data_IF_855464244461
#
_entry.id   IF_855464244461
#
_cell.length_a   1.000
_cell.length_b   1.000
_cell.length_c   1.000
_cell.angle_alpha   90.00
_cell.angle_beta   90.00
_cell.angle_gamma   90.00
#
_symmetry.space_group_name_H-M   'P 1'
#
loop_
_entity.id
_entity.type
_entity.pdbx_description
1 polymer ?
#
# COMPACT_ATOMS: atom_id res chain seq x y z
N UNK A 1 -9.53 13.15 74.28
CA UNK A 1 -8.82 14.15 74.14
C UNK A 1 -8.54 14.07 72.63
N UNK A 2 -9.48 14.90 72.23
CA UNK A 2 -9.06 16.22 71.88
C UNK A 2 -7.76 16.64 71.27
N UNK A 3 -8.01 17.38 69.85
CA UNK A 3 -7.05 18.81 69.45
C UNK A 3 -5.63 18.10 68.85
N UNK A 4 -5.54 18.05 67.30
CA UNK A 4 -4.65 19.28 66.48
C UNK A 4 -5.29 19.05 65.09
N UNK A 5 -6.71 19.53 65.16
CA UNK A 5 -6.55 21.02 64.76
C UNK A 5 -5.94 21.83 64.73
N UNK A 6 -6.02 22.11 63.32
CA UNK A 6 -5.12 23.50 62.81
C UNK A 6 -3.79 24.29 63.05
N UNK A 7 -3.18 24.34 61.94
CA UNK A 7 -3.28 25.32 60.79
C UNK A 7 -1.41 24.80 59.76
N UNK A 8 -1.75 24.87 58.45
CA UNK A 8 -1.44 25.98 57.61
C UNK A 8 -0.91 25.39 56.19
N UNK A 9 -1.52 25.23 55.35
CA UNK A 9 -1.71 26.27 54.05
C UNK A 9 -1.05 25.71 53.36
N UNK A 10 -1.16 25.45 52.05
CA UNK A 10 -1.67 26.12 51.06
C UNK A 10 -1.60 24.89 49.34
N UNK A 11 -2.54 25.19 48.72
CA UNK A 11 -3.44 25.50 47.42
C UNK A 11 -3.16 23.90 47.07
N UNK A 12 -3.84 23.35 46.12
CA UNK A 12 -5.17 23.91 45.43
C UNK A 12 -6.49 23.36 45.28
N UNK A 13 -6.92 23.36 45.75
CA UNK A 13 -8.89 23.35 45.42
C UNK A 13 -9.06 23.02 43.96
N UNK A 14 -10.61 22.04 44.18
CA UNK A 14 -11.49 21.84 43.18
C UNK A 14 -11.43 20.75 42.35
N UNK A 15 -12.18 19.52 42.99
CA UNK A 15 -12.73 18.55 42.05
C UNK A 15 -13.83 17.66 42.82
N UNK A 16 -14.93 18.68 43.01
CA UNK A 16 -16.48 18.57 42.73
C UNK A 16 -17.51 19.17 41.81
N UNK A 17 -17.86 18.68 41.23
CA UNK A 17 -19.69 18.83 41.02
C UNK A 17 -20.42 20.06 40.58
N UNK A 18 -20.20 20.60 39.58
CA UNK A 18 -21.73 20.78 38.21
C UNK A 18 -21.83 20.20 36.92
N UNK A 19 -23.22 19.84 36.84
CA UNK A 19 -24.09 19.18 35.86
C UNK A 19 -24.41 20.75 35.34
N UNK A 20 -24.23 21.74 34.60
CA UNK A 20 -25.34 22.35 33.73
C UNK A 20 -24.93 22.12 32.20
N UNK A 21 -26.37 21.92 31.94
CA UNK A 21 -26.69 22.35 30.54
C UNK A 21 -26.70 23.63 30.04
N UNK A 22 -25.66 23.66 29.03
CA UNK A 22 -25.70 24.70 28.01
C UNK A 22 -26.17 24.05 26.57
N UNK A 23 -27.39 24.45 26.22
CA UNK A 23 -27.80 24.42 25.02
C UNK A 23 -26.67 25.75 24.05
N UNK A 24 -25.72 25.49 23.42
CA UNK A 24 -25.00 25.86 22.34
C UNK A 24 -25.65 26.52 21.07
N UNK A 25 -26.70 26.87 20.65
CA UNK A 25 -27.10 26.45 19.40
C UNK A 25 -26.20 27.31 17.86
N UNK A 26 -25.30 26.21 17.70
CA UNK A 26 -24.53 26.93 16.55
C UNK A 26 -24.44 26.19 14.84
N UNK A 27 -25.70 26.86 14.31
CA UNK A 27 -25.75 26.32 12.94
C UNK A 27 -24.46 26.15 11.71
N UNK A 28 -24.48 24.60 11.81
CA UNK A 28 -23.35 24.07 10.49
C UNK A 28 -24.69 22.88 10.34
N UNK A 29 -25.39 23.29 9.02
CA UNK A 29 -26.33 22.06 8.95
C UNK A 29 -25.92 20.51 8.28
N UNK A 30 -25.22 19.95 8.95
CA UNK A 30 -25.37 18.55 8.73
C UNK A 30 -25.88 17.64 9.44
N UNK A 31 -27.48 17.54 9.07
CA UNK A 31 -27.89 16.71 9.96
C UNK A 31 -26.86 15.53 10.10
N UNK A 32 -26.17 15.21 10.98
CA UNK A 32 -25.77 13.88 11.50
C UNK A 32 -27.04 13.03 11.26
N UNK A 33 -27.13 12.16 9.99
CA UNK A 33 -28.27 11.36 10.36
C UNK A 33 -27.76 10.12 11.35
N UNK A 34 -28.71 9.86 12.38
CA UNK A 34 -28.92 9.31 13.80
C UNK A 34 -28.68 8.49 13.61
N UNK A 35 -28.44 7.93 12.39
CA UNK A 35 -28.06 6.09 12.44
C UNK A 35 -26.95 5.90 11.37
N UNK A 36 -26.10 6.96 11.39
CA UNK A 36 -24.59 6.87 10.79
C UNK A 36 -23.60 6.85 11.88
N UNK A 37 -22.63 6.01 11.87
CA UNK A 37 -20.99 6.41 12.95
C UNK A 37 -19.75 6.52 11.90
N UNK A 38 -18.87 6.41 12.81
CA UNK A 38 -17.56 6.32 11.95
C UNK A 38 -16.42 5.06 12.19
N UNK A 39 -15.96 4.69 11.12
CA UNK A 39 -14.71 3.49 11.15
C UNK A 39 -13.37 4.60 11.79
N UNK A 40 -12.30 4.19 12.43
CA UNK A 40 -10.93 4.41 12.46
C UNK A 40 -10.22 3.11 12.39
N UNK A 41 -8.93 3.10 11.79
CA UNK A 41 -7.81 1.91 11.62
C UNK A 41 -6.58 3.00 11.51
N UNK A 42 -5.39 1.55 12.13
CA UNK A 42 -4.01 1.80 11.85
C UNK A 42 -3.61 1.18 10.74
N UNK A 43 -3.09 1.47 9.78
CA UNK A 43 -2.47 0.74 8.27
C UNK A 43 -0.98 0.26 8.71
N UNK A 44 -0.85 -0.98 8.55
CA UNK A 44 0.83 -1.48 8.42
C UNK A 44 1.24 -1.96 7.26
N UNK A 45 1.81 -1.32 6.86
CA UNK A 45 2.66 -1.91 5.51
C UNK A 45 3.37 -2.86 5.27
N UNK A 46 2.97 -4.21 4.55
CA UNK A 46 4.15 -5.14 4.25
C UNK A 46 4.83 -4.75 2.99
N UNK A 47 5.84 -4.31 3.20
CA UNK A 47 6.70 -3.88 1.92
C UNK A 47 7.86 -4.96 1.42
N UNK A 48 7.97 -6.13 1.78
CA UNK A 48 8.65 -7.50 1.60
C UNK A 48 10.15 -7.32 1.04
N UNK A 49 10.93 -6.16 2.32
CA UNK A 49 12.28 -5.54 2.24
C UNK A 49 12.65 -6.81 2.86
N UNK A 50 13.60 -7.93 2.32
CA UNK A 50 14.68 -8.77 2.44
C UNK A 50 15.65 -8.39 3.37
N UNK A 51 16.17 -7.67 4.14
CA UNK A 51 17.07 -6.96 4.83
C UNK A 51 16.59 -6.85 6.46
N UNK A 52 15.64 -7.82 6.88
CA UNK A 52 15.93 -7.75 8.67
C UNK A 52 14.93 -8.87 9.04
N UNK A 53 14.76 -9.60 10.31
CA UNK A 53 14.17 -10.33 10.33
C UNK A 53 13.03 -9.50 11.21
N UNK A 54 11.93 -9.92 10.92
CA UNK A 54 10.33 -9.61 11.36
C UNK A 54 9.82 -8.57 10.97
N UNK A 55 8.40 -8.56 10.87
CA UNK A 55 7.62 -7.28 9.58
C UNK A 55 7.92 -6.70 10.57
N UNK A 56 8.59 -5.23 9.38
CA UNK A 56 9.05 -3.83 10.37
C UNK A 56 6.91 -3.33 9.79
N UNK A 57 6.21 -3.11 10.65
CA UNK A 57 4.92 -2.47 10.76
C UNK A 57 5.61 -0.60 10.54
N UNK A 58 5.91 -0.18 9.05
CA UNK A 58 5.45 1.35 9.43
C UNK A 58 4.73 2.00 9.14
N UNK A 59 4.22 3.03 9.78
CA UNK A 59 3.22 3.83 10.08
C UNK A 59 2.93 4.86 8.96
N UNK A 60 3.95 4.91 8.15
CA UNK A 60 3.90 5.89 6.76
C UNK A 60 3.71 4.84 5.84
N UNK A 61 2.51 5.57 4.34
CA UNK A 61 2.74 4.74 3.31
C UNK A 61 4.07 4.09 2.73
N UNK A 62 3.51 2.78 2.49
CA UNK A 62 4.35 2.25 1.33
C UNK A 62 4.98 3.31 0.15
N UNK A 63 6.48 3.08 -0.37
CA UNK A 63 6.99 4.01 -1.13
C UNK A 63 6.23 3.28 -2.56
N UNK A 64 5.65 4.70 -3.45
CA UNK A 64 5.38 4.68 -4.17
C UNK A 64 3.24 4.18 -4.23
N UNK A 65 2.83 4.73 -3.05
CA UNK A 65 1.59 4.34 -2.96
C UNK A 65 1.26 6.05 -2.71
N UNK A 66 -0.01 6.73 -3.64
CA UNK A 66 -0.23 8.04 -3.80
C UNK A 66 -1.58 8.34 -3.01
N UNK A 67 -2.16 7.31 -2.96
CA UNK A 67 -3.60 7.43 -2.27
C UNK A 67 -4.20 5.70 -1.99
N UNK A 68 -4.90 6.23 -0.75
CA UNK A 68 -5.56 4.98 0.18
C UNK A 68 -7.04 5.94 -0.29
N UNK A 69 -7.50 4.29 -0.82
CA UNK A 69 -8.89 4.49 -1.11
C UNK A 69 -9.29 3.43 -0.14
N UNK A 70 -10.45 3.45 0.47
CA UNK A 70 -11.76 3.01 1.34
C UNK A 70 -12.65 2.99 0.87
N UNK A 71 -13.10 1.51 0.80
CA UNK A 71 -14.64 1.05 0.53
C UNK A 71 -15.04 0.42 1.48
N UNK A 72 -16.41 1.12 2.03
CA UNK A 72 -17.36 0.23 3.15
C UNK A 72 -18.42 -0.49 2.45
N UNK A 73 -18.65 -1.74 2.81
CA UNK A 73 -19.82 -2.35 2.02
C UNK A 73 -20.86 -2.89 3.04
N UNK A 74 -21.61 -3.46 3.13
CA UNK A 74 -22.16 -4.35 4.23
C UNK A 74 -23.98 -4.20 3.88
N UNK A 75 -24.97 -5.28 4.37
CA UNK A 75 -26.31 -5.38 4.42
C UNK A 75 -27.08 -4.09 4.43
N UNK A 76 -27.92 -3.59 3.91
CA UNK A 76 -28.94 -2.33 4.09
C UNK A 76 -28.15 -1.26 3.95
N UNK A 77 -27.13 -0.95 3.45
CA UNK A 77 -26.36 0.05 3.11
C UNK A 77 -25.94 0.18 1.51
N UNK A 78 -25.52 1.56 1.34
CA UNK A 78 -24.74 1.71 -0.38
C UNK A 78 -23.32 1.76 -0.06
N UNK A 79 -22.90 0.88 -1.08
CA UNK A 79 -21.04 1.03 -0.56
C UNK A 79 -21.12 2.18 -0.41
N UNK A 80 -19.88 2.48 0.25
CA UNK A 80 -19.27 3.71 1.00
C UNK A 80 -17.91 4.22 0.12
N UNK A 81 -17.37 4.65 -0.42
CA UNK A 81 -15.88 5.36 -0.48
C UNK A 81 -15.58 6.28 -0.44
N UNK A 82 -14.09 6.06 0.17
CA UNK A 82 -13.46 7.24 0.45
C UNK A 82 -12.06 7.27 -0.04
N UNK A 83 -11.21 8.53 -0.80
CA UNK A 83 -10.22 8.41 -0.98
C UNK A 83 -9.25 9.71 -0.64
N UNK A 84 -7.75 9.00 0.15
CA UNK A 84 -6.87 9.98 1.24
C UNK A 84 -5.79 9.90 0.52
N UNK A 85 -5.28 11.51 0.84
CA UNK A 85 -3.72 11.41 0.46
C UNK A 85 -3.11 10.57 0.86
N UNK A 86 -2.11 9.81 0.45
CA UNK A 86 -1.46 8.77 1.30
C UNK A 86 -0.20 9.26 2.06
N UNK A 87 -0.01 10.76 1.79
CA UNK A 87 1.15 11.50 2.67
C UNK A 87 0.97 12.19 3.50
N UNK A 88 -0.75 12.20 4.20
CA UNK A 88 -1.69 12.56 5.44
C UNK A 88 -1.23 11.56 6.63
N UNK A 89 -0.83 10.36 6.15
CA UNK A 89 -1.09 9.34 6.92
C UNK A 89 -2.16 9.07 7.66
N UNK A 90 -3.17 9.36 7.39
CA UNK A 90 -4.14 9.64 8.69
C UNK A 90 -5.58 9.88 7.66
N UNK A 91 -6.98 9.40 7.98
CA UNK A 91 -8.26 9.27 7.52
C UNK A 91 -9.04 9.54 8.15
N UNK A 92 -10.73 9.57 8.24
CA UNK A 92 -11.79 9.52 9.10
C UNK A 92 -12.61 9.11 7.60
N UNK A 93 -13.24 8.27 7.82
CA UNK A 93 -14.45 7.24 7.06
C UNK A 93 -15.87 7.58 7.94
N UNK A 94 -16.36 8.56 7.62
CA UNK A 94 -17.66 8.60 8.34
C UNK A 94 -19.09 8.68 7.73
N UNK A 95 -20.28 8.64 8.48
CA UNK A 95 -21.70 8.85 7.36
C UNK A 95 -21.98 7.29 7.05
N UNK A 96 -21.09 6.02 8.01
CA UNK A 96 -21.12 4.93 7.50
C UNK A 96 -22.52 4.56 8.46
N UNK A 97 -23.69 3.58 7.65
CA UNK A 97 -24.88 3.34 8.00
C UNK A 97 -24.55 2.59 9.68
N UNK A 98 -25.01 2.38 10.79
CA UNK A 98 -24.92 1.70 11.71
C UNK A 98 -25.72 0.26 11.94
N UNK A 99 -24.93 -0.45 12.25
CA UNK A 99 -25.38 -2.53 12.19
C UNK A 99 -24.29 -2.71 11.77
N UNK A 100 -24.42 -4.31 11.80
CA UNK A 100 -23.62 -5.15 12.18
C UNK A 100 -23.21 -6.13 10.90
N UNK A 101 -21.75 -6.27 10.50
CA UNK A 101 -21.44 -7.38 9.29
C UNK A 101 -21.24 -6.18 7.82
N UNK A 102 -20.70 -5.45 8.47
CA UNK A 102 -19.88 -4.24 7.53
C UNK A 102 -18.56 -4.61 7.46
N UNK A 103 -18.02 -4.63 5.80
CA UNK A 103 -16.83 -5.12 5.36
C UNK A 103 -16.13 -3.66 4.83
N UNK A 104 -14.67 -3.62 5.45
CA UNK A 104 -14.02 -2.29 5.12
C UNK A 104 -12.36 -2.90 4.16
N UNK A 105 -12.88 -2.79 2.83
CA UNK A 105 -11.75 -3.29 2.09
C UNK A 105 -10.40 -1.33 1.77
N UNK A 106 -9.63 -1.67 2.07
CA UNK A 106 -8.39 -0.94 1.86
C UNK A 106 -7.51 -0.65 0.54
N UNK A 107 -7.49 -0.07 -0.23
CA UNK A 107 -6.80 0.04 -1.41
C UNK A 107 -5.64 1.01 -1.01
N UNK A 108 -3.87 0.43 -1.67
CA UNK A 108 -3.53 1.46 -1.73
C UNK A 108 -3.23 1.63 -3.37
N UNK A 109 -3.08 2.60 -3.62
CA UNK A 109 -2.70 2.87 -5.08
C UNK A 109 -1.73 4.05 -5.39
N UNK A 110 -1.18 3.91 -6.68
CA UNK A 110 0.01 4.85 -6.65
C UNK A 110 -0.61 5.90 -7.83
N UNK A 111 0.33 6.41 -8.44
CA UNK A 111 0.20 7.49 -9.01
C UNK A 111 -0.80 7.54 -10.24
N UNK A 112 -0.84 6.29 -10.66
CA UNK A 112 -1.90 6.10 -12.30
C UNK A 112 -3.10 5.60 -11.13
N UNK A 113 -3.04 5.43 -10.25
CA UNK A 113 -4.98 4.57 -9.75
C UNK A 113 -4.26 3.58 -9.99
N UNK A 114 -3.44 2.49 -9.92
CA UNK A 114 -3.27 1.18 -9.45
C UNK A 114 -3.01 0.84 -8.54
N UNK A 115 -3.93 -0.39 -7.54
CA UNK A 115 -3.94 -0.83 -6.94
C UNK A 115 -2.38 -1.64 -6.72
N UNK A 116 -1.60 -1.38 -5.69
CA UNK A 116 -0.28 -2.27 -5.37
C UNK A 116 -0.14 -2.75 -3.72
N UNK A 117 -1.60 -2.56 -3.06
CA UNK A 117 -1.53 -3.35 -1.70
C UNK A 117 -3.20 -3.14 -1.48
N UNK A 118 -3.37 -4.10 -0.87
CA UNK A 118 -4.80 -4.63 -0.39
C UNK A 118 -4.69 -4.65 1.36
N UNK A 119 -6.05 -4.59 1.56
CA UNK A 119 -6.26 -4.31 3.74
C UNK A 119 -7.65 -4.92 2.98
N UNK A 120 -7.78 -5.83 4.49
CA UNK A 120 -9.53 -5.99 4.84
C UNK A 120 -9.76 -5.88 5.90
N UNK A 121 -10.92 -5.51 6.71
CA UNK A 121 -11.59 -6.22 7.88
C UNK A 121 -12.91 -6.63 7.42
N UNK A 122 -13.71 -7.86 8.38
CA UNK A 122 -14.74 -8.21 8.17
C UNK A 122 -15.79 -8.30 9.43
N UNK A 123 -16.84 -8.40 9.14
CA UNK A 123 -17.76 -7.95 10.41
C UNK A 123 -17.81 -6.91 11.60
N UNK A 124 -17.56 -5.95 10.79
CA UNK A 124 -17.42 -4.90 11.96
C UNK A 124 -18.96 -4.18 12.02
N UNK A 125 -18.93 -3.74 13.49
CA UNK A 125 -20.14 -3.11 13.86
C UNK A 125 -20.17 -2.06 13.98
N UNK A 126 -20.70 -0.73 13.36
CA UNK A 126 -20.76 0.45 13.47
C UNK A 126 -21.93 0.74 14.36
N UNK A 127 -21.79 1.55 15.52
CA UNK A 127 -22.78 2.40 16.52
C UNK A 127 -23.24 3.44 15.95
N UNK A 128 -24.16 3.90 16.11
CA UNK A 128 -24.75 5.59 15.91
C UNK A 128 -24.30 6.49 16.46
N UNK A 129 -23.54 7.75 16.04
CA UNK A 129 -22.62 8.40 16.66
C UNK A 129 -21.60 8.12 17.36
N UNK A 130 -20.94 7.21 17.25
CA UNK A 130 -19.38 6.57 17.65
C UNK A 130 -18.42 6.35 16.61
N UNK A 131 -17.22 6.39 17.01
CA UNK A 131 -16.15 6.37 15.92
C UNK A 131 -15.69 4.82 16.47
N UNK A 132 -15.64 3.37 15.84
CA UNK A 132 -15.33 1.90 15.82
C UNK A 132 -14.02 2.24 15.46
N UNK A 133 -13.20 2.05 16.37
CA UNK A 133 -11.76 1.77 16.40
C UNK A 133 -11.44 0.20 15.84
N UNK A 134 -10.94 -0.55 14.57
CA UNK A 134 -11.09 -1.63 14.16
C UNK A 134 -9.01 -1.88 14.15
N UNK A 135 -8.68 -1.24 15.15
CA UNK A 135 -7.15 -1.69 15.39
C UNK A 135 -6.24 -1.61 14.57
N UNK A 136 -5.00 -2.30 13.81
CA UNK A 136 -4.30 -2.27 12.86
C UNK A 136 -5.01 -3.49 11.89
N UNK A 137 -4.79 -2.73 10.77
CA UNK A 137 -4.74 -3.62 9.32
C UNK A 137 -3.79 -3.52 8.68
N UNK A 138 -2.91 -4.84 8.17
CA UNK A 138 -2.09 -4.97 7.40
C UNK A 138 -2.18 -5.33 5.97
N UNK A 139 -1.83 -3.90 5.16
CA UNK A 139 -1.81 -3.99 4.07
C UNK A 139 -0.11 -5.02 3.64
N UNK A 140 -1.29 -6.04 2.38
CA UNK A 140 -0.25 -7.11 1.80
C UNK A 140 -0.10 -6.46 -0.11
N UNK A 141 0.95 -6.80 -0.15
CA UNK A 141 1.20 -6.08 -1.20
C UNK A 141 0.25 -6.90 -2.32
N UNK A 142 -0.46 -6.06 -3.40
CA UNK A 142 -0.83 -7.13 -4.22
C UNK A 142 0.02 -7.65 -5.66
N UNK A 143 0.46 -8.46 -6.05
CA UNK A 143 1.36 -9.00 -7.42
C UNK A 143 0.81 -7.75 -8.19
N UNK A 144 2.17 -7.23 -9.44
CA UNK A 144 1.83 -6.43 -10.27
C UNK A 144 0.67 -7.53 -11.14
N UNK A 145 0.04 -7.24 -11.83
CA UNK A 145 -0.70 -7.47 -12.92
C UNK A 145 0.02 -6.88 -13.77
N UNK A 146 0.01 -8.12 -15.47
CA UNK A 146 1.13 -7.39 -16.41
C UNK A 146 -0.28 -6.61 -16.94
N UNK A 147 0.57 -5.63 -17.69
CA UNK A 147 -0.47 -4.49 -18.38
C UNK A 147 -1.55 -3.58 -17.46
N UNK A 148 -1.26 -3.29 -16.41
CA UNK A 148 -1.83 -2.70 -15.39
C UNK A 148 -1.27 -1.43 -15.11
N UNK A 149 -0.26 -0.71 -15.72
CA UNK A 149 0.18 0.69 -15.11
C UNK A 149 0.80 0.92 -17.01
N UNK A 150 1.70 1.84 -16.47
CA UNK A 150 2.00 3.10 -17.57
C UNK A 150 3.72 2.29 -17.64
N UNK A 151 4.27 1.93 -16.51
CA UNK A 151 5.79 2.16 -16.53
C UNK A 151 6.35 0.94 -18.07
N UNK A 152 7.34 1.01 -17.75
CA UNK A 152 8.39 0.04 -19.14
C UNK A 152 9.55 -0.33 -18.41
N UNK A 153 10.56 -1.28 -19.03
CA UNK A 153 11.26 -1.98 -18.77
C UNK A 153 12.15 -1.84 -20.14
N UNK A 154 13.27 -1.35 -20.79
CA UNK A 154 13.93 -1.50 -22.18
C UNK A 154 15.17 -2.03 -21.47
N UNK A 155 16.36 -2.80 -22.53
CA UNK A 155 17.52 -3.17 -22.15
C UNK A 155 17.82 -3.54 -23.83
N UNK A 156 18.98 -4.26 -23.56
CA UNK A 156 19.84 -4.64 -24.92
C UNK A 156 20.77 -6.15 -24.27
N UNK A 157 20.60 -7.08 -25.29
CA UNK A 157 21.25 -8.32 -24.67
C UNK A 157 22.78 -8.36 -26.16
N UNK A 158 23.69 -8.77 -25.00
CA UNK A 158 24.50 -8.58 -26.22
C UNK A 158 25.85 -9.89 -25.99
N UNK A 159 26.50 -10.35 -26.06
CA UNK A 159 27.52 -11.45 -25.98
C UNK A 159 29.02 -10.87 -25.28
N UNK A 160 29.64 -11.36 -25.12
CA UNK A 160 30.55 -11.13 -24.31
C UNK A 160 31.85 -10.19 -25.06
N UNK A 161 31.26 -9.61 -26.01
CA UNK A 161 32.42 -9.34 -27.11
C UNK A 161 31.32 -7.89 -27.54
N UNK A 162 30.45 -7.78 -27.03
CA UNK A 162 29.55 -6.44 -27.21
C UNK A 162 28.19 -6.81 -28.41
N UNK A 163 28.43 -7.73 -29.09
CA UNK A 163 27.78 -7.93 -30.23
C UNK A 163 26.07 -8.26 -30.04
N UNK A 164 25.34 -7.58 -30.26
CA UNK A 164 23.94 -7.58 -30.08
C UNK A 164 23.52 -9.25 -30.78
N UNK A 165 22.54 -9.74 -29.46
CA UNK A 165 22.09 -10.98 -29.36
C UNK A 165 20.52 -11.13 -29.86
N UNK A 166 19.75 -11.53 -30.87
CA UNK A 166 18.81 -11.79 -31.76
C UNK A 166 18.34 -13.08 -30.60
N UNK A 167 17.03 -13.07 -30.45
CA UNK A 167 16.47 -14.00 -30.03
C UNK A 167 16.87 -14.63 -28.93
N UNK A 168 17.00 -14.03 -27.93
CA UNK A 168 16.85 -14.22 -26.95
C UNK A 168 15.89 -13.89 -26.04
N UNK A 169 15.50 -15.05 -25.22
CA UNK A 169 14.06 -15.11 -24.73
C UNK A 169 14.64 -14.22 -23.32
N UNK A 170 13.86 -13.05 -22.95
CA UNK A 170 13.99 -12.14 -21.85
C UNK A 170 13.01 -12.33 -20.99
N UNK A 171 12.80 -12.96 -19.90
CA UNK A 171 11.49 -12.67 -19.08
C UNK A 171 11.43 -11.90 -17.66
N UNK A 172 10.29 -11.78 -17.68
CA UNK A 172 10.20 -10.48 -16.44
C UNK A 172 9.39 -11.08 -15.24
N UNK A 173 9.69 -10.73 -14.16
CA UNK A 173 8.98 -11.78 -12.90
C UNK A 173 9.21 -10.64 -11.78
N UNK A 174 7.69 -11.23 -10.76
CA UNK A 174 7.51 -10.39 -9.64
C UNK A 174 9.09 -10.53 -9.00
N UNK A 175 9.28 -9.79 -7.37
CA UNK A 175 10.28 -9.52 -6.94
C UNK A 175 10.47 -10.98 -5.90
N UNK A 176 9.12 -11.45 -5.88
CA UNK A 176 9.35 -12.49 -5.40
C UNK A 176 9.28 -14.11 -6.70
N UNK A 177 9.21 -13.97 -7.36
CA UNK A 177 10.24 -15.09 -8.30
C UNK A 177 8.78 -15.72 -9.05
N UNK A 178 7.65 -15.24 -8.78
CA UNK A 178 6.27 -15.63 -10.20
C UNK A 178 6.70 -14.89 -11.29
N UNK A 179 6.86 -15.87 -12.92
CA UNK A 179 6.80 -14.94 -13.75
C UNK A 179 5.63 -14.49 -14.46
N UNK A 180 5.59 -12.87 -14.73
CA UNK A 180 4.50 -12.18 -15.50
C UNK A 180 4.77 -12.21 -17.12
N UNK A 181 5.65 -12.32 -17.64
CA UNK A 181 5.81 -12.12 -19.00
C UNK A 181 6.67 -12.60 -19.50
N UNK A 182 7.07 -12.61 -21.27
CA UNK A 182 8.32 -13.05 -21.28
C UNK A 182 8.34 -12.37 -23.35
N UNK A 183 9.70 -11.91 -23.25
CA UNK A 183 9.55 -11.13 -24.82
C UNK A 183 10.97 -11.84 -25.46
N UNK A 184 11.01 -11.99 -26.85
CA UNK A 184 11.99 -12.36 -27.48
C UNK A 184 12.94 -10.87 -28.10
N UNK A 185 13.74 -10.99 -27.47
CA UNK A 185 14.87 -9.53 -28.28
C UNK A 185 14.72 -9.46 -30.22
N UNK A 186 14.71 -7.96 -30.87
CA UNK A 186 15.27 -8.03 -32.12
C UNK A 186 16.25 -8.12 -32.64
N UNK A 187 16.44 -7.61 -33.90
CA UNK A 187 17.84 -7.87 -34.35
C UNK A 187 19.12 -7.43 -33.86
N UNK A 188 18.50 -5.85 -33.35
CA UNK A 188 19.48 -5.25 -32.51
C UNK A 188 19.79 -5.74 -31.20
N UNK A 189 19.16 -7.12 -30.82
CA UNK A 189 19.38 -7.09 -29.20
C UNK A 189 18.71 -6.83 -28.18
N UNK A 190 17.96 -5.49 -28.69
CA UNK A 190 17.01 -4.95 -27.88
C UNK A 190 15.76 -5.71 -27.61
N UNK A 191 15.22 -5.28 -26.18
CA UNK A 191 13.71 -5.96 -25.52
C UNK A 191 12.93 -4.49 -24.91
N UNK A 192 11.73 -4.75 -24.65
CA UNK A 192 10.83 -3.84 -24.05
C UNK A 192 9.55 -4.75 -23.33
N UNK A 193 9.60 -4.17 -22.36
CA UNK A 193 8.12 -4.60 -21.16
C UNK A 193 7.78 -3.00 -21.37
N UNK A 194 6.37 -3.41 -21.83
CA UNK A 194 5.45 -2.28 -21.67
C UNK A 194 4.38 -2.86 -20.22
N UNK A 195 4.08 -1.74 -19.73
CA UNK A 195 2.41 -1.57 -19.22
C UNK A 195 2.52 -2.50 -17.42
N UNK A 196 3.71 -1.68 -17.07
CA UNK A 196 3.82 -2.57 -15.95
C UNK A 196 3.77 -1.35 -14.66
N UNK A 197 3.17 -1.85 -13.43
CA UNK A 197 3.17 -0.84 -11.97
C UNK A 197 4.25 -0.84 -11.90
N UNK A 198 3.86 0.51 -10.62
CA UNK A 198 4.99 0.71 -9.88
C UNK A 198 5.38 -0.47 -8.62
N UNK A 199 6.94 -0.90 -8.54
CA UNK A 199 7.51 -1.79 -8.03
C UNK A 199 8.41 -2.37 -8.38
N UNK A 200 8.87 -3.35 -7.67
CA UNK A 200 9.93 -4.23 -7.91
C UNK A 200 10.04 -5.48 -8.90
N UNK A 201 10.77 -5.78 -9.36
CA UNK A 201 11.11 -6.84 -10.48
C UNK A 201 12.24 -7.42 -10.53
N UNK A 202 12.06 -8.63 -11.48
CA UNK A 202 13.90 -9.50 -11.92
C UNK A 202 13.76 -9.39 -13.18
N UNK A 203 14.43 -9.74 -14.22
CA UNK A 203 15.15 -10.00 -15.48
C UNK A 203 15.75 -10.87 -15.73
N UNK A 204 15.78 -12.16 -16.56
CA UNK A 204 16.39 -12.89 -17.16
C UNK A 204 16.64 -13.11 -18.36
N UNK A 205 17.70 -13.55 -18.73
CA UNK A 205 18.08 -13.85 -20.23
C UNK A 205 18.31 -15.25 -20.48
N UNK A 206 17.40 -15.89 -21.46
CA UNK A 206 17.79 -17.38 -21.67
C UNK A 206 18.01 -17.52 -23.01
N UNK A 207 18.80 -18.78 -23.92
CA UNK A 207 18.97 -18.96 -24.55
C UNK A 207 19.58 -20.45 -25.11
N UNK A 208 19.15 -21.01 -26.07
CA UNK A 208 20.01 -22.40 -26.07
C UNK A 208 21.26 -22.29 -26.41
N UNK A 209 21.99 -23.13 -25.96
CA UNK A 209 23.26 -23.35 -25.98
C UNK A 209 23.65 -22.41 -25.32
N UNK A 210 23.31 -21.67 -24.42
CA UNK A 210 24.16 -20.26 -23.02
C UNK A 210 23.63 -20.47 -21.86
N UNK A 211 24.54 -20.36 -20.66
CA UNK A 211 23.72 -20.24 -19.37
C UNK A 211 23.27 -19.39 -18.82
N UNK A 212 22.10 -19.40 -18.88
CA UNK A 212 20.75 -18.45 -17.69
C UNK A 212 21.49 -17.70 -17.21
N UNK A 213 21.54 -16.24 -17.43
CA UNK A 213 21.91 -14.62 -16.40
C UNK A 213 20.52 -13.78 -16.69
N UNK A 214 21.12 -13.18 -15.18
CA UNK A 214 19.88 -12.19 -14.94
C UNK A 214 20.32 -10.81 -15.01
N UNK A 215 19.69 -9.67 -14.84
CA UNK A 215 20.27 -8.62 -14.69
C UNK A 215 21.39 -8.03 -13.49
N UNK A 216 22.02 -7.49 -14.49
CA UNK A 216 23.37 -7.35 -13.50
C UNK A 216 24.63 -8.51 -13.25
N UNK A 217 24.14 -9.35 -14.37
CA UNK A 217 25.40 -10.43 -14.40
C UNK A 217 24.87 -11.55 -13.41
N UNK A 218 23.98 -11.83 -12.54
CA UNK A 218 23.95 -12.45 -11.20
C UNK A 218 23.01 -13.69 -12.08
N UNK A 219 23.36 -14.69 -11.63
CA UNK A 219 23.53 -16.43 -12.02
C UNK A 219 22.37 -16.88 -11.33
N UNK A 220 21.78 -16.44 -10.76
CA UNK A 220 20.38 -17.09 -10.21
C UNK A 220 19.21 -16.36 -9.75
N UNK A 221 17.83 -16.48 -10.10
CA UNK A 221 16.98 -15.57 -8.81
C UNK A 221 16.96 -15.10 -7.65
N UNK A 222 17.69 -16.10 -7.07
CA UNK A 222 17.98 -15.57 -5.53
C UNK A 222 18.53 -14.87 -5.51
N UNK A 223 19.93 -14.39 -6.69
CA UNK A 223 20.63 -13.27 -6.14
C UNK A 223 20.55 -11.90 -7.73
N UNK A 224 19.35 -12.44 -8.31
CA UNK A 224 19.53 -11.41 -9.26
C UNK A 224 19.10 -9.83 -8.07
N UNK A 225 19.62 -8.77 -9.12
CA UNK A 225 19.06 -7.27 -8.94
C UNK A 225 17.63 -7.00 -8.95
N UNK A 226 17.01 -6.19 -8.14
CA UNK A 226 15.52 -5.93 -8.36
C UNK A 226 15.80 -5.21 -9.27
N UNK A 227 15.16 -4.50 -10.36
CA UNK A 227 14.77 -3.29 -11.22
C UNK A 227 13.40 -2.60 -10.65
N UNK A 228 13.34 -1.68 -10.28
CA UNK A 228 12.61 -0.83 -9.26
C UNK A 228 11.51 0.19 -10.35
N UNK A 229 10.36 0.05 -10.66
CA UNK A 229 9.84 1.04 -11.38
C UNK A 229 9.33 1.30 -10.74
N UNK A 230 8.95 3.18 -11.46
CA UNK A 230 8.01 4.02 -11.12
C UNK A 230 7.09 4.31 -11.83
N UNK A 231 5.78 3.86 -12.31
CA UNK A 231 4.42 3.95 -13.41
C UNK A 231 4.77 5.62 -13.44
N UNK A 232 4.11 6.36 -14.44
CA UNK A 232 4.67 5.68 -16.17
C UNK A 232 5.48 5.78 -16.75
N UNK A 233 7.04 5.52 -15.78
CA UNK A 233 8.16 5.83 -16.37
C UNK A 233 9.08 5.04 -16.96
N UNK A 234 9.71 5.04 -17.73
CA UNK A 234 10.98 4.23 -18.11
C UNK A 234 11.98 3.67 -17.56
N UNK A 235 12.40 2.59 -17.21
CA UNK A 235 13.91 2.20 -16.74
C UNK A 235 14.55 1.29 -17.95
N UNK A 236 15.50 1.94 -18.55
CA UNK A 236 16.34 1.45 -19.17
C UNK A 236 17.91 1.25 -18.31
N UNK A 237 18.69 0.19 -19.69
CA UNK A 237 20.00 0.01 -19.11
C UNK A 237 19.64 -1.20 -18.29
N UNK A 238 18.35 -2.27 -18.60
CA UNK A 238 18.44 -3.04 -18.49
C UNK A 238 18.91 -4.16 -19.08
N UNK A 239 20.58 -4.55 -19.19
CA UNK A 239 21.22 -5.05 -20.26
C UNK A 239 21.64 -6.11 -19.66
N UNK A 240 21.71 -7.37 -20.47
CA UNK A 240 21.94 -8.81 -20.29
C UNK A 240 23.74 -8.97 -20.84
N UNK A 241 24.32 -9.64 -21.05
CA UNK A 241 25.55 -10.09 -21.34
C UNK A 241 25.29 -11.79 -21.26
N UNK A 242 25.81 -12.54 -22.69
CA UNK A 242 25.44 -13.85 -22.20
C UNK A 242 26.77 -14.69 -22.88
#
# INVERSE_FOLDING_TARGET
MKSEFLSILRNLFLFTALMFLLAGCGTNNTTADSNTGAITAKLAWNTNSKTASQGKIIAKAADGVATVRIIVTGFGMTDTQKDFVAADSRGVIDGIPSGSGRTLKIQGLDSAGLITFQGEANNITVQAGQVTDIGIITMQPVAPVANSGGGKITGRVTNASGTPMSGVMTYLYTSSGSLLTAQLTDSNGNYTFTGFASGTYKVSFTKSGYSDVWYNGATSQSTATLVTITSPNTVSGIDGVM
#
